data_IF_439110493964
#
_entry.id   IF_439110493964
#
_cell.length_a   1.000
_cell.length_b   1.000
_cell.length_c   1.000
_cell.angle_alpha   90.00
_cell.angle_beta   90.00
_cell.angle_gamma   90.00
#
_symmetry.space_group_name_H-M   'P 1'
#
loop_
_entity.id
_entity.type
_entity.pdbx_description
1 polymer ?
#
# COMPACT_ATOMS: atom_id res chain seq x y z
N UNK A 1 -0.43 -7.79 -10.61
CA UNK A 1 0.37 -6.44 -11.82
C UNK A 1 1.72 -7.21 -12.07
N UNK A 2 2.07 -7.20 -13.74
CA UNK A 2 3.56 -6.94 -13.78
C UNK A 2 3.59 -6.12 -14.41
N UNK A 3 5.10 -5.52 -13.96
CA UNK A 3 5.57 -3.86 -14.73
C UNK A 3 5.79 -4.33 -15.95
N UNK A 4 6.52 -5.48 -16.27
CA UNK A 4 7.17 -5.47 -17.82
C UNK A 4 8.51 -5.53 -17.67
N UNK A 5 9.29 -5.17 -18.60
CA UNK A 5 10.64 -4.84 -17.99
C UNK A 5 11.62 -3.82 -17.12
N UNK A 6 12.36 -4.87 -16.24
CA UNK A 6 12.66 -3.80 -15.15
C UNK A 6 13.61 -3.93 -15.11
N UNK A 7 14.74 -3.19 -14.56
CA UNK A 7 16.08 -3.38 -14.58
C UNK A 7 16.63 -3.28 -12.78
N UNK A 8 17.43 -4.40 -12.65
CA UNK A 8 17.80 -4.71 -10.95
C UNK A 8 19.23 -3.82 -11.41
N UNK A 9 19.59 -2.52 -9.67
CA UNK A 9 20.63 -2.10 -9.66
C UNK A 9 20.69 -2.28 -8.08
N UNK A 10 21.13 -1.40 -7.87
CA UNK A 10 21.82 -1.37 -5.97
C UNK A 10 21.85 0.29 -5.77
N UNK A 11 20.86 0.36 -4.56
CA UNK A 11 20.28 1.76 -3.84
C UNK A 11 22.30 2.47 -3.99
N UNK A 12 22.52 3.75 -4.30
CA UNK A 12 23.16 4.64 -3.63
C UNK A 12 23.38 5.64 -2.88
N UNK A 13 22.07 6.60 -2.68
CA UNK A 13 21.68 7.00 -1.98
C UNK A 13 19.94 7.52 -2.47
N UNK A 14 19.50 7.92 -1.29
CA UNK A 14 18.58 9.15 -1.04
C UNK A 14 19.18 10.19 -1.38
N UNK A 15 18.63 10.76 -2.49
CA UNK A 15 19.05 12.28 -2.69
C UNK A 15 17.81 13.14 -2.25
N UNK A 16 16.58 12.79 -2.31
CA UNK A 16 15.58 13.68 -1.81
C UNK A 16 14.51 12.73 -1.87
N UNK A 17 13.16 13.44 -1.63
CA UNK A 17 11.94 12.75 -0.97
C UNK A 17 11.53 11.76 -2.15
N UNK A 18 12.06 12.47 -3.63
CA UNK A 18 11.23 11.73 -4.52
C UNK A 18 12.29 11.40 -5.38
N UNK A 19 13.69 11.45 -4.77
CA UNK A 19 15.03 10.67 -5.56
C UNK A 19 15.22 9.97 -5.40
N UNK A 20 16.30 8.76 -5.94
CA UNK A 20 17.06 7.80 -5.23
C UNK A 20 18.22 7.67 -6.53
N UNK A 21 19.65 7.45 -5.97
CA UNK A 21 20.72 7.28 -7.04
C UNK A 21 20.78 5.74 -7.16
N UNK A 22 20.73 5.21 -8.51
CA UNK A 22 20.73 3.75 -7.89
C UNK A 22 22.27 3.30 -9.20
N UNK A 23 22.74 2.60 -8.83
CA UNK A 23 24.20 1.51 -9.43
C UNK A 23 23.43 1.00 -10.55
N UNK A 24 23.59 0.86 -11.57
CA UNK A 24 23.02 0.13 -12.64
C UNK A 24 24.10 -1.10 -12.86
N UNK A 25 24.23 -2.27 -13.63
CA UNK A 25 24.48 -3.45 -13.90
C UNK A 25 26.21 -2.83 -14.78
N UNK A 26 25.82 -2.17 -15.43
CA UNK A 26 26.92 -1.60 -16.46
C UNK A 26 27.37 -0.21 -16.07
N UNK A 27 27.65 -0.54 -14.85
CA UNK A 27 28.50 0.78 -13.90
C UNK A 27 27.61 2.09 -13.78
N UNK A 28 26.91 2.31 -14.42
CA UNK A 28 26.49 3.74 -14.11
C UNK A 28 25.42 3.98 -13.23
N UNK A 29 25.15 5.24 -12.75
CA UNK A 29 24.83 5.86 -11.54
C UNK A 29 23.16 6.61 -12.30
N UNK A 30 22.08 6.09 -12.07
CA UNK A 30 20.88 6.83 -12.49
C UNK A 30 20.04 7.36 -11.49
N UNK A 31 19.07 8.84 -11.57
CA UNK A 31 18.45 9.27 -11.12
C UNK A 31 16.99 8.61 -11.45
N UNK A 32 16.24 7.86 -9.92
CA UNK A 32 15.03 7.33 -10.33
C UNK A 32 13.89 8.19 -9.19
N UNK A 33 13.01 8.24 -9.85
CA UNK A 33 11.83 8.87 -9.23
C UNK A 33 10.87 8.19 -8.60
N UNK A 34 10.91 8.30 -6.94
CA UNK A 34 10.72 7.33 -5.51
C UNK A 34 8.98 8.36 -5.53
N UNK A 35 7.49 7.38 -5.62
CA UNK A 35 6.27 8.04 -5.93
C UNK A 35 5.91 7.55 -4.27
N UNK A 36 6.97 6.45 -3.55
CA UNK A 36 6.98 6.72 -2.09
C UNK A 36 7.25 7.75 -1.00
N UNK A 37 6.29 8.19 -0.27
CA UNK A 37 7.34 9.98 0.16
C UNK A 37 7.06 9.20 2.19
N UNK A 38 7.21 8.09 1.97
CA UNK A 38 7.51 7.57 3.47
C UNK A 38 8.53 7.51 3.51
N UNK A 39 9.08 6.92 5.23
CA UNK A 39 10.46 6.95 5.87
C UNK A 39 11.83 6.41 4.72
N UNK A 40 11.00 5.44 4.61
CA UNK A 40 12.35 4.35 3.48
C UNK A 40 13.64 4.37 4.05
N UNK A 41 13.68 4.56 5.34
CA UNK A 41 14.65 4.49 5.93
C UNK A 41 15.97 3.38 6.05
N UNK A 42 15.21 2.66 6.26
CA UNK A 42 15.31 0.89 6.47
C UNK A 42 15.35 -0.09 5.08
N UNK A 43 15.04 0.97 3.97
CA UNK A 43 14.28 0.12 2.52
C UNK A 43 15.50 0.72 1.71
N UNK A 44 16.00 1.73 1.60
CA UNK A 44 16.58 2.77 0.90
C UNK A 44 18.20 2.69 1.20
N UNK A 45 18.90 1.59 1.82
CA UNK A 45 20.03 1.79 2.64
C UNK A 45 20.93 1.54 1.26
N UNK A 46 22.12 1.62 1.26
CA UNK A 46 23.24 1.67 0.44
C UNK A 46 23.93 0.04 0.09
N UNK A 47 23.68 -0.32 -1.14
CA UNK A 47 24.21 -1.23 -1.62
C UNK A 47 22.61 -2.55 -1.76
N UNK A 48 22.02 -1.97 -0.82
CA UNK A 48 20.89 -2.65 -1.86
C UNK A 48 20.00 -3.26 -2.33
N UNK A 49 19.82 -4.18 -3.33
CA UNK A 49 19.37 -4.60 -4.50
C UNK A 49 17.79 -3.76 -5.03
N UNK A 50 17.77 -2.82 -5.87
CA UNK A 50 16.95 -1.83 -6.14
C UNK A 50 16.27 -2.20 -8.18
N UNK A 51 14.64 -2.38 -7.71
CA UNK A 51 14.21 -2.60 -9.05
C UNK A 51 13.75 -1.18 -9.50
N UNK A 52 13.87 -0.78 -10.98
CA UNK A 52 13.88 0.41 -11.18
C UNK A 52 13.58 0.06 -12.90
N UNK A 53 12.69 0.38 -13.27
CA UNK A 53 11.68 0.91 -15.13
C UNK A 53 12.15 2.06 -15.77
N UNK A 54 12.24 2.10 -16.61
CA UNK A 54 12.85 3.59 -17.64
C UNK A 54 11.10 4.02 -17.65
N UNK A 55 11.10 5.19 -17.56
CA UNK A 55 9.93 6.08 -17.28
C UNK A 55 9.25 6.26 -18.97
N UNK A 56 7.98 6.32 -18.71
CA UNK A 56 7.16 6.05 -20.04
C UNK A 56 7.58 7.59 -20.69
N UNK A 57 7.82 8.68 -20.39
CA UNK A 57 7.81 9.99 -20.80
C UNK A 57 9.95 9.88 -20.63
N UNK A 58 10.49 10.33 -21.47
CA UNK A 58 11.53 10.34 -22.22
C UNK A 58 11.89 11.43 -21.27
N UNK A 59 10.93 12.70 -21.51
CA UNK A 59 11.73 13.83 -20.98
C UNK A 59 11.39 14.34 -19.34
N UNK A 60 11.01 13.47 -18.91
CA UNK A 60 10.86 13.42 -17.39
C UNK A 60 12.59 13.49 -16.75
N UNK A 61 13.10 14.49 -16.12
CA UNK A 61 14.19 14.89 -15.18
C UNK A 61 15.15 12.90 -14.70
N UNK A 62 14.11 12.24 -13.84
CA UNK A 62 14.22 11.29 -13.78
C UNK A 62 14.02 9.88 -14.83
N UNK A 63 14.70 9.52 -15.43
CA UNK A 63 14.18 8.30 -16.47
C UNK A 63 14.07 7.45 -16.34
N UNK A 64 14.18 7.12 -15.27
CA UNK A 64 13.52 6.18 -14.30
C UNK A 64 12.78 6.09 -13.06
N UNK A 65 11.37 5.27 -12.90
CA UNK A 65 11.09 5.06 -11.53
C UNK A 65 11.20 3.90 -10.43
N UNK A 66 11.41 3.57 -9.11
CA UNK A 66 11.73 2.94 -8.69
C UNK A 66 10.19 1.97 -8.69
N UNK A 67 10.36 0.24 -8.88
CA UNK A 67 9.39 -0.41 -8.25
C UNK A 67 8.97 -0.70 -7.09
N UNK A 68 10.87 -1.22 -6.77
CA UNK A 68 10.89 -2.06 -5.49
C UNK A 68 12.37 -2.17 -5.09
N UNK A 69 13.09 -2.46 -3.91
CA UNK A 69 13.75 -2.88 -3.22
C UNK A 69 13.79 -4.06 -2.10
N UNK A 70 14.98 -4.49 -2.05
CA UNK A 70 15.20 -6.02 -1.36
C UNK A 70 15.95 -5.59 -0.07
N UNK A 71 14.93 -6.13 1.17
CA UNK A 71 15.82 -5.91 2.46
C UNK A 71 15.16 -7.60 3.08
N UNK A 72 16.36 -8.57 3.71
CA UNK A 72 15.85 -9.23 3.75
C UNK A 72 15.71 -10.56 3.27
N UNK A 73 16.20 -10.54 2.34
CA UNK A 73 15.82 -11.29 1.14
C UNK A 73 14.31 -11.31 0.28
N UNK A 74 13.89 -10.57 1.00
CA UNK A 74 12.24 -9.96 0.73
C UNK A 74 12.31 -8.79 -0.50
N UNK A 75 11.70 -8.81 -1.52
CA UNK A 75 11.39 -7.77 -2.06
C UNK A 75 10.07 -7.13 -1.78
N UNK A 76 10.18 -5.73 -1.63
CA UNK A 76 9.30 -4.54 -0.73
C UNK A 76 8.88 -3.82 -2.15
N UNK A 77 7.70 -3.73 -2.34
CA UNK A 77 6.96 -3.18 -3.53
C UNK A 77 6.98 -1.64 -2.62
N UNK A 78 7.47 -0.42 -3.16
CA UNK A 78 7.56 0.87 -2.79
C UNK A 78 6.60 1.88 -4.16
N UNK A 79 5.92 1.05 -4.79
CA UNK A 79 5.35 2.18 -5.96
C UNK A 79 3.97 2.33 -5.23
N UNK A 80 3.88 3.51 -4.94
CA UNK A 80 2.99 4.06 -3.88
C UNK A 80 1.31 3.82 -5.10
N UNK A 81 1.19 3.60 -6.51
CA UNK A 81 0.19 3.47 -7.05
C UNK A 81 -0.13 1.86 -7.50
N UNK A 82 0.70 0.74 -6.88
CA UNK A 82 0.26 -0.26 -6.73
C UNK A 82 -0.42 -0.83 -6.26
N UNK A 83 -0.84 -0.53 -5.18
CA UNK A 83 -1.97 -0.72 -3.83
C UNK A 83 -3.40 -0.84 -4.61
N UNK A 84 -3.74 0.11 -5.08
CA UNK A 84 -4.85 0.78 -6.15
C UNK A 84 -5.10 -0.32 -7.32
N UNK A 85 -4.15 -0.12 -7.63
CA UNK A 85 -4.44 -0.95 -9.14
C UNK A 85 -4.74 -2.60 -8.96
N UNK A 86 -3.95 -2.99 -8.45
CA UNK A 86 -3.83 -4.47 -7.60
C UNK A 86 -5.32 -4.32 -7.19
N UNK A 87 -5.96 -4.19 -6.22
CA UNK A 87 -7.00 -4.20 -5.88
C UNK A 87 -8.10 -3.53 -6.80
N UNK A 88 -7.70 -2.71 -7.55
CA UNK A 88 -8.98 -2.52 -8.64
C UNK A 88 -9.45 -3.74 -9.41
N UNK A 89 -7.93 -3.97 -10.01
CA UNK A 89 -7.79 -5.70 -10.86
C UNK A 89 -8.57 -6.64 -10.13
N UNK A 90 -8.43 -7.20 -8.87
CA UNK A 90 -9.22 -7.67 -8.18
C UNK A 90 -10.71 -7.98 -7.77
N UNK A 91 -10.91 -6.58 -7.69
CA UNK A 91 -12.51 -6.18 -7.39
C UNK A 91 -13.10 -5.80 -8.85
N UNK A 92 -12.48 -6.18 -9.75
CA UNK A 92 -13.29 -6.02 -11.39
C UNK A 92 -13.45 -7.60 -11.69
N UNK A 93 -12.15 -8.50 -11.65
CA UNK A 93 -12.45 -9.65 -11.75
C UNK A 93 -12.90 -10.75 -10.95
N UNK A 94 -12.85 -10.36 -9.48
CA UNK A 94 -13.62 -11.28 -8.92
C UNK A 94 -12.73 -11.80 -7.89
N UNK A 95 -11.68 -11.82 -7.98
CA UNK A 95 -10.40 -12.27 -7.03
C UNK A 95 -10.35 -11.81 -5.90
N UNK A 96 -10.98 -10.76 -5.81
CA UNK A 96 -11.66 -9.54 -4.18
C UNK A 96 -12.52 -9.94 -3.91
N UNK A 97 -12.92 -10.76 -3.09
CA UNK A 97 -14.18 -10.61 -2.19
C UNK A 97 -14.55 -9.85 -1.18
N UNK A 98 -15.47 -8.71 -1.06
CA UNK A 98 -15.88 -7.95 -0.18
C UNK A 98 -17.23 -8.17 1.05
N UNK A 99 -16.79 -8.84 1.89
CA UNK A 99 -17.89 -9.77 2.62
C UNK A 99 -19.18 -9.26 2.90
N UNK A 100 -20.12 -9.38 2.36
CA UNK A 100 -21.83 -8.64 2.46
C UNK A 100 -21.82 -8.08 1.35
N UNK A 101 -20.78 -7.86 0.51
CA UNK A 101 -21.57 -8.20 -1.07
C UNK A 101 -21.42 -9.33 -1.95
N UNK A 102 -22.31 -9.24 -3.16
CA UNK A 102 -22.54 -9.99 -4.00
C UNK A 102 -21.61 -9.84 -5.62
N UNK A 103 -21.06 -10.31 -6.11
CA UNK A 103 -20.28 -10.30 -7.20
C UNK A 103 -21.69 -10.74 -8.40
N UNK A 104 -21.43 -9.92 -9.40
CA UNK A 104 -20.25 -8.74 -9.98
C UNK A 104 -20.08 -7.18 -9.04
N UNK A 105 -19.05 -6.94 -9.47
CA UNK A 105 -19.19 -5.48 -8.62
C UNK A 105 -18.76 -4.19 -9.75
N UNK A 106 -19.65 -2.99 -9.60
CA UNK A 106 -19.51 -2.33 -9.85
C UNK A 106 -18.17 -1.23 -9.31
N UNK A 107 -17.43 -1.07 -10.52
CA UNK A 107 -16.45 -0.37 -9.52
C UNK A 107 -15.73 1.19 -10.36
N UNK A 108 -15.84 1.81 -9.37
CA UNK A 108 -15.69 3.65 -9.72
C UNK A 108 -14.35 4.26 -8.86
N UNK A 109 -13.23 4.58 -9.11
CA UNK A 109 -12.46 5.32 -8.74
C UNK A 109 -12.23 6.16 -8.31
N UNK A 110 -11.57 6.49 -7.56
CA UNK A 110 -11.42 8.01 -7.19
C UNK A 110 -12.70 8.75 -6.83
N UNK A 111 -13.54 8.31 -6.02
CA UNK A 111 -15.13 9.13 -6.25
C UNK A 111 -15.09 9.92 -4.41
N UNK A 112 -15.50 11.18 -5.14
CA UNK A 112 -15.71 12.22 -3.88
C UNK A 112 -17.03 11.53 -2.90
N UNK A 113 -16.72 11.44 -1.40
CA UNK A 113 -17.98 11.77 -0.70
C UNK A 113 -17.47 12.59 0.54
N UNK A 114 -18.61 13.38 1.17
CA UNK A 114 -18.46 14.45 1.64
C UNK A 114 -17.17 15.30 1.49
N UNK A 115 -16.43 15.51 2.24
CA UNK A 115 -14.77 15.87 2.14
C UNK A 115 -14.04 15.29 1.89
N UNK A 116 -13.91 14.25 1.08
CA UNK A 116 -12.81 13.28 1.04
C UNK A 116 -12.89 12.70 -0.04
N UNK A 117 -11.88 11.95 -1.20
CA UNK A 117 -12.05 11.60 -1.87
C UNK A 117 -11.19 9.68 -1.46
N UNK A 118 -12.22 9.09 -1.49
CA UNK A 118 -11.92 7.47 -1.22
C UNK A 118 -11.58 6.70 -2.65
N UNK A 119 -10.49 6.11 -2.30
CA UNK A 119 -10.16 5.13 -4.01
C UNK A 119 -11.12 4.53 -4.41
N UNK A 120 -12.05 3.75 -3.81
CA UNK A 120 -13.32 3.02 -4.78
C UNK A 120 -14.44 3.13 -4.38
N UNK A 121 -15.40 3.47 -5.04
CA UNK A 121 -16.84 4.00 -4.59
C UNK A 121 -17.57 2.04 -5.75
N UNK A 122 -19.06 1.84 -5.66
CA UNK A 122 -19.36 0.88 -6.55
C UNK A 122 -20.78 0.07 -6.06
N UNK A 123 -21.42 -0.48 -6.49
CA UNK A 123 -22.13 -1.35 -6.11
C UNK A 123 -21.99 -3.42 -6.53
N UNK A 124 -22.93 -3.90 -5.50
CA UNK A 124 -22.76 -5.63 -6.02
C UNK A 124 -23.97 -5.51 -6.54
N UNK A 125 -24.19 -6.77 -7.22
CA UNK A 125 -24.95 -7.23 -8.25
C UNK A 125 -26.53 -7.23 -7.58
N UNK A 126 -26.59 -7.62 -6.27
CA UNK A 126 -27.72 -6.79 -5.80
C UNK A 126 -28.33 -5.44 -5.63
N UNK A 127 -27.42 -4.69 -5.59
CA UNK A 127 -27.50 -2.90 -5.85
C UNK A 127 -27.05 -2.46 -4.57
N UNK A 128 -26.74 -2.95 -3.41
CA UNK A 128 -25.81 -2.84 -2.42
C UNK A 128 -24.21 -2.36 -2.66
N UNK A 129 -24.67 -0.34 -2.15
CA UNK A 129 -23.36 0.19 -2.44
C UNK A 129 -22.57 0.26 -1.22
N UNK A 130 -21.35 0.18 -1.97
CA UNK A 130 -19.85 0.41 -0.86
C UNK A 130 -19.02 1.29 -1.51
N UNK A 131 -18.43 1.53 -0.78
CA UNK A 131 -17.32 2.06 -0.33
C UNK A 131 -15.75 1.44 -0.23
N UNK A 132 -14.54 1.82 -0.66
CA UNK A 132 -13.19 1.03 0.23
C UNK A 132 -12.10 2.36 -0.03
N UNK A 133 -11.68 2.34 0.77
CA UNK A 133 -10.14 3.17 1.20
C UNK A 133 -9.04 1.83 0.74
N UNK A 134 -8.02 2.23 0.22
CA UNK A 134 -6.40 0.82 0.56
C UNK A 134 -5.70 2.39 1.14
N UNK A 135 -4.69 1.39 1.61
CA UNK A 135 -3.48 1.85 2.55
C UNK A 135 -2.26 0.77 2.46
N UNK A 136 -1.85 1.07 1.60
CA UNK A 136 -0.12 0.54 1.11
C UNK A 136 0.69 0.67 2.77
N UNK A 137 1.08 -0.46 2.63
CA UNK A 137 1.89 -1.14 3.86
C UNK A 137 3.04 -1.89 3.34
N UNK A 138 4.33 -1.52 3.99
CA UNK A 138 5.80 -1.72 3.34
C UNK A 138 6.51 -1.84 4.74
N UNK A 139 6.15 -0.94 5.84
CA UNK A 139 6.65 -1.37 7.41
C UNK A 139 6.09 -2.54 8.10
N UNK A 140 7.34 -3.38 7.95
CA UNK A 140 7.61 -4.98 8.98
C UNK A 140 8.55 -4.95 10.11
N UNK A 141 8.22 -6.02 10.78
CA UNK A 141 9.29 -6.45 11.60
C UNK A 141 9.15 -7.90 12.05
N UNK A 142 9.92 -8.58 11.52
CA UNK A 142 10.00 -10.40 10.65
C UNK A 142 8.42 -10.26 10.01
N UNK A 143 7.54 -11.05 10.36
CA UNK A 143 6.16 -11.49 9.88
C UNK A 143 5.24 -10.90 10.28
N UNK A 144 5.46 -9.69 10.79
CA UNK A 144 4.12 -8.31 11.49
C UNK A 144 4.61 -7.49 10.63
N UNK A 145 3.33 -7.11 9.68
CA UNK A 145 3.23 -5.99 9.37
C UNK A 145 3.05 -4.62 10.10
N UNK A 146 3.09 -3.17 9.87
CA UNK A 146 2.15 -2.29 10.58
C UNK A 146 1.93 -1.05 9.93
N UNK A 147 1.16 -0.09 10.17
CA UNK A 147 0.76 1.11 9.54
C UNK A 147 0.44 1.69 10.82
N UNK A 148 0.86 3.41 10.39
CA UNK A 148 1.76 3.96 9.04
C UNK A 148 2.82 3.88 9.49
N UNK A 149 3.95 4.12 8.61
CA UNK A 149 5.40 4.47 8.52
C UNK A 149 5.50 5.88 8.41
N UNK A 150 4.73 6.48 8.46
CA UNK A 150 4.41 8.15 9.22
C UNK A 150 3.63 8.15 9.62
N UNK A 151 3.43 9.70 10.27
CA UNK A 151 2.01 10.28 11.02
C UNK A 151 1.02 10.43 9.69
N UNK A 152 -0.30 10.47 9.97
CA UNK A 152 -1.14 10.36 8.52
C UNK A 152 -2.55 11.20 8.85
N UNK A 153 -2.46 12.42 8.94
CA UNK A 153 -3.71 12.97 9.67
C UNK A 153 -4.82 12.55 8.38
N UNK A 154 -4.19 12.25 7.00
CA UNK A 154 -4.94 12.19 5.98
C UNK A 154 -5.74 11.01 5.52
N UNK A 155 -4.98 10.02 6.52
CA UNK A 155 -5.37 8.62 6.64
C UNK A 155 -6.34 8.22 7.54
N UNK A 156 -6.36 9.21 8.55
CA UNK A 156 -7.23 9.66 9.83
C UNK A 156 -8.59 9.95 9.29
N UNK A 157 -8.50 10.49 8.73
CA UNK A 157 -9.76 11.35 8.31
C UNK A 157 -10.75 11.02 7.30
N UNK A 158 -9.46 9.45 6.69
CA UNK A 158 -10.31 8.73 5.60
C UNK A 158 -11.25 7.72 6.57
N UNK A 159 -10.84 7.10 7.65
CA UNK A 159 -11.56 6.20 8.15
C UNK A 159 -12.17 6.75 8.88
N UNK A 160 -12.60 8.51 9.60
CA UNK A 160 -13.92 8.69 9.88
C UNK A 160 -14.92 8.73 8.70
N UNK A 161 -14.36 9.12 7.25
CA UNK A 161 -15.37 9.56 6.19
C UNK A 161 -15.70 7.86 6.01
N UNK A 162 -15.12 6.72 5.64
CA UNK A 162 -15.73 5.57 5.72
C UNK A 162 -16.50 4.99 7.14
N UNK A 163 -16.40 5.76 8.26
CA UNK A 163 -17.41 5.68 9.41
C UNK A 163 -18.63 6.16 9.05
N UNK A 164 -18.85 7.52 8.45
CA UNK A 164 -20.03 8.17 8.32
C UNK A 164 -20.56 7.31 7.23
N UNK A 165 -20.01 7.07 6.05
CA UNK A 165 -21.04 6.28 5.15
C UNK A 165 -21.28 4.47 5.47
N UNK A 166 -21.04 3.99 6.22
CA UNK A 166 -21.20 2.99 6.95
C UNK A 166 -22.45 3.47 7.65
N UNK A 167 -22.47 4.70 8.90
CA UNK A 167 -23.86 5.12 9.48
C UNK A 167 -25.12 5.72 8.27
N UNK A 168 -24.48 6.09 7.09
CA UNK A 168 -25.63 6.33 6.11
C UNK A 168 -26.01 4.92 5.01
N UNK A 169 -25.67 4.17 5.50
CA UNK A 169 -26.44 2.68 4.55
C UNK A 169 -25.76 2.24 3.94
N UNK A 170 -24.36 2.66 3.98
CA UNK A 170 -23.34 2.05 2.71
C UNK A 170 -22.40 0.54 3.36
N UNK A 171 -22.18 0.20 2.35
CA UNK A 171 -20.88 -0.93 3.16
C UNK A 171 -19.36 -0.09 2.75
N UNK A 172 -18.90 0.00 3.70
CA UNK A 172 -17.52 0.78 3.69
C UNK A 172 -16.17 -0.52 4.48
N UNK A 173 -14.80 -0.48 3.77
CA UNK A 173 -14.52 -0.89 3.64
C UNK A 173 -12.99 -0.16 3.77
N UNK A 174 -11.56 -0.88 4.50
CA UNK A 174 -10.48 -0.12 4.88
C UNK A 174 -9.79 -1.33 4.60
N UNK A 175 -9.44 -0.94 3.44
CA UNK A 175 -8.41 -2.12 2.83
C UNK A 175 -6.85 -2.23 2.98
N UNK A 176 -5.78 -2.94 3.71
CA UNK A 176 -4.55 -2.46 4.03
C UNK A 176 -3.79 -3.43 3.43
N UNK A 177 -2.90 -3.03 2.00
CA UNK A 177 -1.90 -3.98 1.23
C UNK A 177 -0.63 -3.69 1.40
N UNK A 178 -0.36 -5.42 1.84
CA UNK A 178 1.14 -5.51 2.74
C UNK A 178 1.71 -5.93 1.10
N UNK A 179 2.36 -4.91 0.66
CA UNK A 179 3.46 -5.02 -0.40
C UNK A 179 4.54 -5.54 -0.40
N UNK A 180 4.52 -7.02 1.04
CA UNK A 180 6.32 -7.38 0.74
C UNK A 180 5.43 -8.95 1.23
N UNK A 181 6.37 -9.96 1.17
CA UNK A 181 5.77 -11.59 1.19
C UNK A 181 6.52 -11.75 2.68
N UNK A 182 5.79 -13.13 3.49
CA UNK A 182 6.07 -13.81 4.30
C UNK A 182 5.67 -12.56 5.50
N UNK A 183 4.76 -11.88 5.37
CA UNK A 183 3.89 -11.46 6.50
C UNK A 183 2.71 -12.14 6.92
N UNK A 184 2.31 -12.56 7.95
CA UNK A 184 1.46 -13.49 9.01
C UNK A 184 0.37 -13.03 9.07
N UNK A 185 0.69 -11.33 9.51
CA UNK A 185 -0.14 -10.56 10.72
C UNK A 185 -0.25 -8.93 10.28
N UNK A 186 -0.85 -8.28 10.44
CA UNK A 186 -0.46 -6.70 10.81
C UNK A 186 -1.16 -6.19 11.56
N UNK A 187 -0.93 -5.11 12.04
CA UNK A 187 -1.15 -4.22 12.97
C UNK A 187 -1.12 -2.65 13.23
N UNK A 188 -1.39 -1.86 13.74
CA UNK A 188 -1.25 -0.30 13.53
C UNK A 188 -0.19 -0.15 14.71
N UNK A 189 0.88 0.74 14.02
CA UNK A 189 1.95 1.59 14.53
C UNK A 189 1.46 2.51 15.17
N UNK A 190 1.48 2.28 16.53
CA UNK A 190 0.72 3.48 17.90
C UNK A 190 1.55 4.62 17.83
N UNK A 191 3.23 3.86 18.60
CA UNK A 191 4.17 5.10 18.63
C UNK A 191 3.99 6.13 17.64
N UNK A 192 4.05 5.72 16.25
CA UNK A 192 3.91 6.38 15.10
C UNK A 192 2.91 7.48 14.90
N UNK A 193 1.58 7.01 15.55
CA UNK A 193 0.51 7.86 15.05
C UNK A 193 -0.67 7.30 16.08
N UNK A 194 -0.36 7.43 17.20
CA UNK A 194 -1.86 7.15 18.50
C UNK A 194 -3.10 7.29 18.44
N UNK A 195 -3.16 7.85 17.24
CA UNK A 195 -4.67 8.19 17.14
C UNK A 195 -5.45 7.34 16.39
N UNK A 196 -4.73 6.45 15.32
CA UNK A 196 -5.14 6.00 14.30
C UNK A 196 -5.78 4.60 14.24
N UNK A 197 -5.52 4.28 15.73
CA UNK A 197 -5.67 2.86 15.82
C UNK A 197 -7.26 2.61 16.89
N UNK A 198 -7.39 4.11 17.94
CA UNK A 198 -8.51 4.18 18.26
C UNK A 198 -9.87 4.27 17.16
N UNK A 199 -9.38 5.45 16.51
CA UNK A 199 -10.45 5.83 14.86
C UNK A 199 -10.75 4.14 14.22
N UNK A 200 -9.87 3.61 13.92
CA UNK A 200 -10.15 2.09 13.49
C UNK A 200 -10.71 1.29 14.41
N UNK A 201 -10.80 1.16 15.86
CA UNK A 201 -11.69 0.38 16.57
C UNK A 201 -12.79 1.07 16.36
N UNK A 202 -13.19 2.64 16.50
CA UNK A 202 -14.63 3.07 16.24
C UNK A 202 -15.20 2.12 14.77
N UNK A 203 -14.50 2.82 14.30
CA UNK A 203 -15.09 2.56 12.56
C UNK A 203 -15.20 0.69 12.65
N UNK A 204 -15.12 0.18 13.07
CA UNK A 204 -15.33 -1.67 13.18
C UNK A 204 -16.12 -1.20 13.63
N UNK A 205 -16.91 -1.07 15.18
CA UNK A 205 -17.75 -0.86 16.10
C UNK A 205 -18.92 -0.15 15.29
N UNK A 206 -18.67 0.49 14.39
CA UNK A 206 -19.76 1.37 13.18
C UNK A 206 -20.30 0.29 12.40
N UNK A 207 -19.25 -1.20 12.32
CA UNK A 207 -19.09 -1.89 10.87
C UNK A 207 -19.05 -1.43 10.01
N UNK A 208 -17.49 -0.46 10.08
CA UNK A 208 -16.66 -0.44 8.72
C UNK A 208 -15.66 -1.96 9.10
N UNK A 209 -15.59 -2.15 7.41
CA UNK A 209 -14.96 -3.40 7.85
C UNK A 209 -13.49 -3.71 7.28
N UNK A 210 -12.34 -4.08 8.21
CA UNK A 210 -11.11 -3.87 8.15
C UNK A 210 -10.80 -5.47 7.31
N UNK A 211 -9.85 -5.03 6.33
CA UNK A 211 -8.93 -6.36 5.67
C UNK A 211 -7.70 -6.12 5.65
N UNK A 212 -6.92 -6.83 5.89
CA UNK A 212 -5.83 -6.86 5.55
C UNK A 212 -5.35 -8.47 4.45
N UNK A 213 -4.41 -7.50 3.39
CA UNK A 213 -4.47 -8.53 2.10
C UNK A 213 -3.00 -8.11 1.92
N UNK A 214 -2.74 -9.54 1.98
CA UNK A 214 -1.13 -10.18 1.93
C UNK A 214 -0.68 -9.57 0.25
N UNK A 215 0.54 -9.82 -0.37
CA UNK A 215 0.96 -9.81 -1.35
C UNK A 215 1.93 -10.48 -1.59
N UNK A 216 2.18 -10.99 -3.10
CA UNK A 216 3.47 -11.98 -3.15
C UNK A 216 4.28 -10.71 -4.26
N UNK A 217 5.48 -10.40 -4.13
CA UNK A 217 6.10 -9.33 -4.16
C UNK A 217 7.39 -9.77 -5.01
N UNK A 218 7.94 -9.41 -6.24
CA UNK A 218 9.13 -9.14 -6.95
C UNK A 218 9.64 -8.17 -7.91
N UNK A 219 10.89 -8.37 -8.50
CA UNK A 219 11.47 -7.28 -8.82
C UNK A 219 10.91 -6.38 -9.88
N UNK A 220 9.80 -7.20 -10.51
CA UNK A 220 8.73 -6.56 -11.78
C UNK A 220 7.03 -7.31 -11.76
N UNK A 221 7.17 -7.37 -10.34
CA UNK A 221 5.53 -7.93 -10.07
C UNK A 221 4.63 -7.37 -8.55
N UNK A 222 3.44 -7.11 -8.79
CA UNK A 222 3.07 -7.24 -7.18
C UNK A 222 1.58 -8.07 -7.54
N UNK A 223 1.44 -8.96 -6.85
CA UNK A 223 0.21 -9.81 -6.80
C UNK A 223 -0.79 -9.84 -5.67
N UNK A 224 -2.13 -9.86 -5.15
CA UNK A 224 -3.12 -9.93 -4.31
C UNK A 224 -2.60 -11.22 -4.11
N UNK A 225 -2.49 -11.37 -2.88
CA UNK A 225 -2.23 -13.10 -2.07
C UNK A 225 -3.08 -13.44 -0.77
N UNK A 226 -3.20 -14.06 -0.10
CA UNK A 226 -4.34 -14.37 0.87
C UNK A 226 -4.27 -12.96 1.98
N UNK A 227 -5.80 -13.30 2.53
CA UNK A 227 -6.09 -12.31 3.75
C UNK A 227 -5.35 -12.78 4.62
N UNK A 228 -4.78 -11.79 5.25
CA UNK A 228 -3.94 -11.36 6.88
C UNK A 228 -4.91 -11.66 7.86
N UNK A 229 -4.21 -11.77 9.08
CA UNK A 229 -4.45 -11.96 10.20
C UNK A 229 -4.55 -10.17 10.70
N UNK A 230 -5.53 -9.69 11.14
CA UNK A 230 -5.72 -8.19 11.50
C UNK A 230 -5.78 -7.65 12.21
N UNK A 231 -4.78 -7.16 13.45
CA UNK A 231 -5.28 -6.83 14.84
C UNK A 231 -4.88 -5.38 15.56
N UNK A 232 -5.33 -4.40 15.46
CA UNK A 232 -5.09 -3.15 16.21
C UNK A 232 -4.18 -2.77 17.53
N UNK A 233 -4.88 -4.30 18.03
CA UNK A 233 -4.00 -4.30 19.69
C UNK A 233 -2.96 -4.73 20.21
N UNK A 234 -2.57 -5.39 18.99
CA UNK A 234 -0.81 -6.18 18.81
C UNK A 234 0.04 -4.75 18.91
N UNK A 235 1.34 -4.72 19.66
CA UNK A 235 2.61 -4.23 19.39
C UNK A 235 3.31 -4.20 18.57
N UNK A 236 3.61 -3.30 18.16
CA UNK A 236 4.59 -3.10 17.21
C UNK A 236 5.71 -2.59 17.24
N UNK A 237 7.07 -3.06 17.23
CA UNK A 237 8.42 -2.19 17.19
C UNK A 237 8.77 -2.43 16.08
N UNK A 238 9.20 -1.26 15.57
CA UNK A 238 10.58 -0.74 14.27
C UNK A 238 11.47 -1.58 14.41
N UNK A 239 12.22 -1.88 12.99
CA UNK A 239 13.73 -2.49 13.68
C UNK A 239 14.77 -1.29 13.36
N UNK A 240 15.47 -1.18 14.05
CA UNK A 240 16.79 -0.02 14.21
C UNK A 240 17.10 -0.45 13.27
N UNK A 241 17.54 0.71 12.17
CA UNK A 241 18.41 0.32 11.33
C UNK A 241 19.92 0.95 11.55
N UNK A 242 20.53 -0.06 11.60
CA UNK A 242 22.35 -0.14 12.24
C UNK A 242 22.80 1.01 11.17
#
# INVERSE_FOLDING_TARGET
MDYGQCEIGSVVARVSRFTVTVLRQDGTAVAAHLSNTGRNKELLVAGNPISIRRAANPERKTPFDVLAVQRDGRWINIDSLAPNRVVRAALQDGSLQLPGCREPYVVHPETTYGDSRLDFAGSDAGGTKWFAETKGVTLANGTLAAFPDAPTTRGLKHVHTLTLAQQAGYQAYLLFIVQLPGITRMTIYHERFPELAPAITQAKAAGVRVLALGCATGPDFIDLAAPLGFDETLPFTEVDVV
#
